data_IF_012541725034
#
_entry.id   IF_012541725034
#
_cell.length_a   1.000
_cell.length_b   1.000
_cell.length_c   1.000
_cell.angle_alpha   90.00
_cell.angle_beta   90.00
_cell.angle_gamma   90.00
#
_symmetry.space_group_name_H-M   'P 1'
#
loop_
_entity.id
_entity.type
_entity.pdbx_description
1 polymer ?
#
# COMPACT_ATOMS: atom_id res chain seq x y z
N UNK A 1 1.42 -13.64 9.22
CA UNK A 1 1.62 -13.57 8.04
C UNK A 1 1.96 -12.47 7.98
N UNK A 2 3.49 -11.87 7.03
CA UNK A 2 4.12 -11.14 7.20
C UNK A 2 4.23 -10.41 6.06
N UNK A 3 3.46 -8.79 5.75
CA UNK A 3 3.44 -8.39 4.36
C UNK A 3 4.18 -7.52 4.39
N UNK A 4 5.34 -7.07 3.23
CA UNK A 4 5.86 -5.76 2.85
C UNK A 4 4.88 -4.71 2.13
N UNK A 5 4.57 -3.45 1.88
CA UNK A 5 4.21 -2.86 0.39
C UNK A 5 2.73 -3.39 0.28
N UNK A 6 2.89 -4.02 -1.23
CA UNK A 6 2.42 -4.80 -2.04
C UNK A 6 1.79 -5.88 -1.49
N UNK A 7 2.71 -6.26 -0.56
CA UNK A 7 2.16 -7.78 -0.07
C UNK A 7 1.54 -7.51 1.54
N UNK A 8 1.75 -6.50 1.73
CA UNK A 8 0.99 -5.58 3.07
C UNK A 8 -0.58 -5.57 2.95
N UNK A 9 -0.82 -5.32 1.61
CA UNK A 9 -2.03 -5.21 0.43
C UNK A 9 -3.03 -6.18 0.35
N UNK A 10 -1.47 -7.53 0.41
CA UNK A 10 -2.31 -8.83 -0.01
C UNK A 10 -2.28 -9.85 1.56
N UNK A 11 -1.62 -9.32 1.94
CA UNK A 11 -2.17 -9.76 4.03
C UNK A 11 -2.90 -9.52 4.31
N UNK A 12 -3.48 -8.52 4.10
CA UNK A 12 -4.96 -7.68 5.12
C UNK A 12 -5.96 -7.81 4.09
N UNK A 13 -5.62 -8.31 2.70
CA UNK A 13 -7.29 -8.97 1.87
C UNK A 13 -7.17 -10.08 2.14
N UNK A 14 -6.69 -10.93 2.64
CA UNK A 14 -6.44 -12.34 2.74
C UNK A 14 -6.67 -12.50 4.60
N UNK A 15 -6.30 -11.81 5.05
CA UNK A 15 -7.09 -11.98 6.90
C UNK A 15 -8.42 -11.37 6.49
N UNK A 16 -8.90 -10.53 5.78
CA UNK A 16 -10.55 -10.52 5.78
C UNK A 16 -11.28 -11.68 5.08
N UNK A 17 -10.43 -12.23 4.25
CA UNK A 17 -11.43 -13.33 3.55
C UNK A 17 -10.92 -14.77 4.15
N UNK A 18 -9.88 -15.26 5.01
CA UNK A 18 -9.83 -16.20 5.32
C UNK A 18 -9.43 -16.09 6.64
N UNK A 19 -10.65 -16.91 7.52
CA UNK A 19 -10.35 -17.32 9.24
C UNK A 19 -8.94 -18.08 9.77
N UNK A 20 -8.53 -19.10 8.84
CA UNK A 20 -6.77 -19.41 9.51
C UNK A 20 -6.24 -18.43 9.49
N UNK A 21 -6.12 -17.24 9.26
CA UNK A 21 -5.25 -15.91 9.51
C UNK A 21 -5.38 -15.08 10.93
N UNK A 22 -4.64 -15.91 11.92
CA UNK A 22 -4.44 -15.20 13.24
C UNK A 22 -4.02 -14.29 13.56
N UNK A 23 -2.75 -13.94 12.50
CA UNK A 23 -2.35 -12.70 12.99
C UNK A 23 -1.59 -11.68 11.37
N UNK A 24 -1.42 -10.92 11.48
CA UNK A 24 -1.16 -9.85 9.95
C UNK A 24 0.11 -8.79 10.58
N UNK A 25 0.95 -8.54 10.06
CA UNK A 25 2.31 -7.95 10.11
C UNK A 25 1.96 -6.87 9.23
N UNK A 26 1.53 -5.91 8.87
CA UNK A 26 1.70 -4.85 7.47
C UNK A 26 2.56 -3.88 7.47
N UNK A 27 3.88 -3.92 6.85
CA UNK A 27 4.69 -2.93 6.52
C UNK A 27 4.47 -2.07 5.80
N UNK A 28 4.09 -0.71 5.50
CA UNK A 28 3.84 0.40 4.58
C UNK A 28 3.27 -0.08 3.92
N UNK A 29 1.65 -0.23 4.77
CA UNK A 29 0.61 -0.75 4.18
C UNK A 29 -0.30 0.01 3.25
N UNK A 30 -1.68 -0.29 2.33
CA UNK A 30 -2.08 0.89 1.56
C UNK A 30 -3.27 0.56 2.94
N UNK A 31 -4.45 1.42 2.66
CA UNK A 31 -5.79 1.27 3.13
C UNK A 31 -6.70 1.00 2.72
N UNK A 32 -6.48 0.52 1.00
CA UNK A 32 -7.03 0.34 -0.38
C UNK A 32 -6.58 0.04 -1.51
N UNK A 33 -7.01 -0.98 -2.09
CA UNK A 33 -6.67 -1.75 -3.13
C UNK A 33 -6.28 -0.74 -4.41
N UNK A 34 -5.19 -1.35 -4.61
CA UNK A 34 -4.53 -0.48 -6.30
C UNK A 34 -4.10 -0.99 -7.02
N UNK A 35 -4.29 -0.26 -7.96
CA UNK A 35 -3.82 -1.71 -9.96
C UNK A 35 -2.31 -2.22 -9.60
N UNK A 36 -2.28 -3.16 -10.22
CA UNK A 36 -1.61 -3.82 -10.36
C UNK A 36 -0.57 -2.90 -11.02
N UNK A 37 1.37 -3.52 -10.50
CA UNK A 37 2.39 -2.71 -10.93
C UNK A 37 2.94 -3.42 -12.53
N UNK A 38 3.03 -2.38 -13.55
CA UNK A 38 3.51 -2.46 -14.72
C UNK A 38 2.32 -3.51 -15.46
N UNK A 39 2.90 -4.14 -16.65
CA UNK A 39 2.17 -4.76 -17.52
C UNK A 39 0.86 -5.76 -16.84
N UNK A 40 -0.39 -5.66 -17.48
CA UNK A 40 -1.27 -7.11 -16.88
C UNK A 40 -0.63 -8.51 -17.21
N UNK A 41 -1.04 -9.66 -17.46
CA UNK A 41 -0.94 -11.01 -17.80
C UNK A 41 -1.17 -10.78 -19.53
N UNK A 42 -1.97 -9.81 -19.52
CA UNK A 42 -1.71 -10.05 -21.59
C UNK A 42 -0.65 -9.09 -21.87
N UNK A 43 0.61 -8.46 -20.98
CA UNK A 43 1.56 -8.09 -21.67
C UNK A 43 1.13 -6.11 -21.77
N UNK A 44 -0.04 -5.66 -21.45
CA UNK A 44 -0.80 -4.65 -21.54
C UNK A 44 0.07 -3.39 -20.85
N UNK A 45 0.11 -2.47 -20.50
CA UNK A 45 0.17 -1.13 -19.30
C UNK A 45 -1.97 -1.00 -18.78
N UNK A 46 -2.29 -0.77 -20.19
CA UNK A 46 -3.42 -0.26 -19.99
C UNK A 46 -4.56 -1.08 -21.04
N UNK A 47 -5.76 -1.28 -20.51
CA UNK A 47 -6.64 -0.26 -18.82
C UNK A 47 -5.42 -0.85 -17.82
N UNK A 48 -5.61 -0.25 -16.95
CA UNK A 48 -5.46 -0.31 -15.23
C UNK A 48 -6.06 -2.08 -14.66
N UNK A 49 -5.87 -3.08 -14.22
CA UNK A 49 -6.35 -4.20 -13.51
C UNK A 49 -5.71 -3.67 -11.74
N UNK A 50 -6.28 -4.50 -10.96
CA UNK A 50 -6.75 -4.62 -9.91
C UNK A 50 -4.99 -5.88 -9.80
N UNK A 51 -4.65 -5.20 -8.35
CA UNK A 51 -3.39 -6.03 -7.68
C UNK A 51 -3.92 -7.49 -7.60
N UNK A 52 -4.89 -7.11 -6.98
CA UNK A 52 -5.88 -8.66 -6.42
C UNK A 52 -6.76 -9.37 -7.13
N UNK A 53 -6.86 -10.45 -7.16
CA UNK A 53 -8.67 -11.25 -7.52
C UNK A 53 -8.65 -12.00 -6.31
N UNK A 54 -10.11 -12.58 -6.20
CA UNK A 54 -10.51 -13.07 -5.28
C UNK A 54 -11.77 -14.26 -6.13
N UNK A 55 -11.34 -15.57 -6.17
CA UNK A 55 -11.95 -16.48 -6.82
C UNK A 55 -11.98 -16.40 -8.20
N UNK A 56 -10.80 -15.87 -8.49
CA UNK A 56 -10.91 -15.54 -10.18
C UNK A 56 -11.27 -14.28 -10.25
N UNK A 57 -12.49 -13.34 -9.83
CA UNK A 57 -12.81 -11.83 -9.60
C UNK A 57 -11.50 -10.81 -8.99
N UNK A 58 -12.05 -9.96 -10.10
CA UNK A 58 -10.72 -8.64 -9.93
C UNK A 58 -11.61 -8.15 -8.41
N UNK A 59 -10.81 -7.63 -7.59
CA UNK A 59 -11.08 -6.57 -6.32
C UNK A 59 -11.33 -5.43 -7.11
N UNK A 60 -12.08 -4.59 -6.56
CA UNK A 60 -12.89 -3.11 -6.75
C UNK A 60 -11.20 -2.38 -5.99
N UNK A 61 -10.77 -1.36 -7.10
CA UNK A 61 -9.31 -1.26 -7.14
C UNK A 61 -9.31 0.27 -7.54
N UNK A 62 -8.21 1.26 -6.74
CA UNK A 62 -8.00 2.68 -7.51
C UNK A 62 -6.84 2.83 -8.63
N UNK A 63 -7.46 2.54 -9.82
CA UNK A 63 -5.94 2.95 -10.88
C UNK A 63 -5.49 4.54 -10.74
N UNK A 64 -3.96 4.29 -11.59
CA UNK A 64 -3.39 5.81 -11.25
C UNK A 64 -3.70 7.11 -12.40
N UNK A 65 -3.54 7.75 -11.93
CA UNK A 65 -4.09 9.10 -12.83
C UNK A 65 -2.88 9.62 -13.78
N UNK A 66 -2.97 9.26 -15.18
CA UNK A 66 -1.99 9.14 -16.08
C UNK A 66 -1.52 10.79 -16.20
N UNK A 67 -1.99 11.62 -15.68
CA UNK A 67 -1.77 13.43 -15.94
C UNK A 67 -0.89 13.50 -14.54
N UNK A 68 -0.36 12.62 -13.85
CA UNK A 68 1.04 12.33 -12.84
C UNK A 68 2.15 13.18 -13.68
N UNK A 69 2.84 13.81 -13.07
CA UNK A 69 4.39 13.90 -13.63
C UNK A 69 5.40 13.88 -12.73
N UNK A 70 6.63 13.19 -12.91
CA UNK A 70 7.21 13.52 -11.41
C UNK A 70 8.22 14.70 -11.68
N UNK A 71 8.58 15.15 -10.17
CA UNK A 71 9.16 16.58 -10.07
C UNK A 71 10.53 16.33 -10.47
N UNK A 72 10.89 15.51 -10.52
CA UNK A 72 12.33 14.69 -10.43
C UNK A 72 12.57 14.15 -11.14
N UNK A 73 12.50 13.73 -12.69
CA UNK A 73 12.84 12.57 -13.70
C UNK A 73 14.37 12.78 -13.48
N UNK A 74 14.94 11.89 -12.85
CA UNK A 74 16.26 11.13 -12.84
C UNK A 74 17.14 10.89 -11.56
N UNK A 75 16.45 11.14 -10.46
CA UNK A 75 17.16 11.33 -9.30
C UNK A 75 16.86 10.21 -8.62
N UNK A 76 16.94 9.04 -8.66
CA UNK A 76 17.12 7.60 -7.61
C UNK A 76 15.80 6.95 -7.52
N UNK A 77 15.38 6.36 -6.32
CA UNK A 77 13.97 5.33 -6.70
C UNK A 77 12.79 6.64 -6.85
N UNK A 78 11.80 6.48 -7.62
CA UNK A 78 11.03 7.44 -8.03
C UNK A 78 10.05 7.64 -6.89
N UNK A 79 10.48 9.20 -6.09
CA UNK A 79 9.49 9.54 -5.13
C UNK A 79 8.06 9.51 -5.91
N UNK A 80 7.02 8.32 -5.98
CA UNK A 80 5.55 8.41 -6.68
C UNK A 80 4.56 8.50 -5.78
N UNK A 81 4.90 9.00 -4.03
CA UNK A 81 3.67 9.62 -3.34
C UNK A 81 2.70 10.18 -4.19
N UNK A 82 3.14 11.17 -4.62
CA UNK A 82 2.31 12.61 -5.17
C UNK A 82 1.54 11.49 -6.35
N UNK A 83 1.41 10.81 -6.68
CA UNK A 83 1.02 10.22 -7.78
C UNK A 83 -0.16 9.20 -6.90
N UNK A 84 0.21 8.34 -6.07
CA UNK A 84 -1.06 7.69 -5.26
C UNK A 84 -1.76 9.00 -4.85
N UNK A 85 -1.49 10.03 -4.02
CA UNK A 85 -2.21 10.88 -3.83
C UNK A 85 -3.47 11.62 -4.73
N UNK A 86 -2.37 11.95 -5.62
CA UNK A 86 -3.33 12.86 -7.17
C UNK A 86 -4.52 11.56 -7.47
N UNK A 87 -4.15 10.19 -7.56
CA UNK A 87 -4.77 9.17 -8.42
C UNK A 87 -6.12 9.37 -6.80
N UNK A 88 -6.14 9.29 -5.92
CA UNK A 88 -7.07 9.30 -4.51
C UNK A 88 -8.15 10.21 -4.75
N UNK A 89 -7.60 11.79 -5.40
CA UNK A 89 -8.23 12.72 -5.29
C UNK A 89 -9.32 12.73 -7.28
N UNK A 90 -8.46 12.17 -8.21
CA UNK A 90 -9.09 12.19 -9.20
C UNK A 90 -10.32 10.89 -9.56
N UNK A 91 -10.03 10.05 -9.03
CA UNK A 91 -10.84 8.81 -8.38
C UNK A 91 -12.11 8.58 -7.50
N UNK A 92 -11.92 9.67 -6.44
CA UNK A 92 -12.86 10.05 -4.98
C UNK A 92 -13.50 8.85 -5.05
N UNK A 93 -14.69 8.87 -6.70
CA UNK A 93 -15.76 7.95 -6.45
C UNK A 93 -15.58 6.84 -6.54
N UNK A 94 -14.24 6.29 -6.65
CA UNK A 94 -14.03 4.44 -6.42
C UNK A 94 -13.62 4.31 -5.28
N UNK A 95 -13.03 5.25 -4.38
CA UNK A 95 -12.55 4.60 -2.96
C UNK A 95 -13.41 3.80 -2.02
N UNK A 96 -14.22 4.03 -2.16
CA UNK A 96 -15.13 3.37 -0.86
C UNK A 96 -15.05 1.99 -1.19
N UNK A 97 -15.11 1.52 -2.61
CA UNK A 97 -15.46 0.59 -2.59
C UNK A 97 -14.26 -0.26 -2.81
N UNK A 98 -13.02 0.31 -3.09
CA UNK A 98 -11.76 0.15 -3.12
C UNK A 98 -10.93 -0.23 -1.94
N UNK A 99 -11.84 -0.24 -0.43
CA UNK A 99 -11.40 -0.15 0.81
C UNK A 99 -11.27 -1.05 1.24
N UNK A 100 -9.99 -1.76 1.64
CA UNK A 100 -9.83 -2.66 2.60
C UNK A 100 -10.48 -2.94 4.04
N UNK A 101 -11.08 -3.94 4.19
CA UNK A 101 -12.22 -3.56 5.06
C UNK A 101 -11.61 -4.77 6.20
N UNK A 102 -11.03 -4.41 6.71
CA UNK A 102 -10.02 -4.74 8.42
C UNK A 102 -11.05 -4.97 9.31
N UNK A 103 -12.05 -4.37 9.41
CA UNK A 103 -13.08 -4.46 10.52
C UNK A 103 -12.98 -5.79 10.48
N UNK A 104 -13.64 -6.64 9.31
CA UNK A 104 -13.88 -8.06 9.22
C UNK A 104 -12.93 -9.03 9.46
N UNK A 105 -11.81 -8.53 9.65
CA UNK A 105 -10.82 -9.47 9.82
C UNK A 105 -10.83 -9.54 11.61
N UNK A 106 -10.80 -11.30 11.38
CA UNK A 106 -10.47 -11.74 13.22
C UNK A 106 -9.24 -11.73 13.04
N UNK A 107 -8.46 -11.42 12.38
CA UNK A 107 -6.74 -11.49 12.83
C UNK A 107 -6.55 -10.18 13.44
N UNK A 108 -5.28 -10.52 14.51
CA UNK A 108 -4.72 -8.97 15.13
C UNK A 108 -3.64 -8.46 14.28
N UNK A 109 -3.91 -7.31 14.29
CA UNK A 109 -3.19 -6.82 12.94
C UNK A 109 -2.09 -5.95 13.79
N UNK A 110 -1.18 -6.03 13.18
CA UNK A 110 0.45 -4.97 13.85
C UNK A 110 0.85 -4.20 12.45
N UNK A 111 0.16 -2.78 12.10
CA UNK A 111 0.44 -2.28 11.60
C UNK A 111 1.77 -1.50 11.56
N UNK A 112 2.70 -1.25 10.50
CA UNK A 112 3.69 -0.46 10.63
C UNK A 112 4.20 0.55 9.49
N UNK A 113 4.60 1.79 9.75
CA UNK A 113 4.35 2.89 9.03
C UNK A 113 5.19 4.44 9.31
N UNK A 114 6.01 4.42 8.23
CA UNK A 114 6.32 5.82 7.78
C UNK A 114 5.69 7.01 7.70
N UNK A 115 6.15 8.03 8.10
CA UNK A 115 5.69 9.60 7.66
C UNK A 115 6.30 9.84 6.23
N UNK A 116 7.48 9.52 6.43
CA UNK A 116 8.59 10.13 5.22
C UNK A 116 8.45 9.25 3.69
N UNK A 117 7.44 8.81 4.09
CA UNK A 117 7.13 7.50 3.16
C UNK A 117 6.81 7.95 1.33
N UNK A 118 7.99 8.06 0.60
CA UNK A 118 8.04 8.67 -0.56
C UNK A 118 7.34 7.64 -1.52
N UNK A 119 6.96 6.63 -1.62
CA UNK A 119 5.96 6.04 -2.30
C UNK A 119 4.70 5.66 -2.30
N UNK A 120 4.29 6.22 -0.51
CA UNK A 120 2.60 6.36 -0.70
C UNK A 120 2.78 6.78 0.78
N UNK A 121 1.45 7.40 0.83
CA UNK A 121 1.28 7.89 2.19
C UNK A 121 0.91 6.78 3.42
N UNK A 122 1.82 5.75 3.90
CA UNK A 122 1.55 4.71 4.58
C UNK A 122 1.03 5.28 5.93
N UNK A 123 1.65 5.61 6.32
CA UNK A 123 1.02 6.25 8.27
C UNK A 123 -0.08 6.88 7.90
N UNK A 124 -0.47 7.42 7.32
CA UNK A 124 -2.15 7.97 6.92
C UNK A 124 -3.25 6.70 6.21
N UNK A 125 -2.58 5.83 5.96
CA UNK A 125 -2.96 4.74 5.21
C UNK A 125 -3.22 3.51 6.19
N UNK A 126 -2.38 3.44 7.37
CA UNK A 126 -2.49 2.58 8.60
C UNK A 126 -3.03 3.24 9.86
N UNK A 127 -2.99 4.80 9.63
CA UNK A 127 -4.06 5.63 10.52
C UNK A 127 -5.82 5.20 10.14
N UNK A 128 -5.84 5.42 8.66
CA UNK A 128 -7.35 4.73 8.16
C UNK A 128 -7.82 3.71 8.89
N UNK A 129 -6.70 2.63 8.75
CA UNK A 129 -6.47 1.38 8.87
C UNK A 129 -7.47 1.06 10.74
N UNK A 130 -6.17 1.11 11.29
CA UNK A 130 -6.53 1.60 13.29
C UNK A 130 -7.95 2.10 13.28
N UNK A 131 -8.32 3.50 12.60
CA UNK A 131 -9.34 3.89 13.01
C UNK A 131 -10.88 3.32 12.54
N UNK A 132 -10.76 2.31 11.00
CA UNK A 132 -11.80 1.47 11.24
C UNK A 132 -12.13 0.37 12.13
N UNK A 133 -10.90 -0.40 12.41
CA UNK A 133 -10.92 -1.04 13.57
C UNK A 133 -11.40 -0.69 14.82
N UNK A 134 -10.79 -0.07 15.48
CA UNK A 134 -11.47 1.06 16.60
C UNK A 134 -13.03 1.49 16.69
N UNK A 135 -13.52 2.06 15.31
CA UNK A 135 -14.74 1.93 15.01
C UNK A 135 -15.77 1.02 14.94
N UNK A 136 -15.57 -0.69 14.82
CA UNK A 136 -15.82 -1.53 14.86
C UNK A 136 -15.80 -2.13 16.35
N UNK A 137 -15.50 -1.35 17.27
CA UNK A 137 -14.94 -1.88 18.51
C UNK A 137 -13.75 -3.09 18.44
N UNK A 138 -13.21 -3.08 17.92
CA UNK A 138 -11.85 -3.83 18.11
C UNK A 138 -10.48 -2.61 17.55
N UNK A 139 -8.95 -3.60 17.75
CA UNK A 139 -8.03 -2.91 17.86
C UNK A 139 -6.59 -3.63 16.83
N UNK A 140 -5.97 -2.27 16.23
CA UNK A 140 -5.02 -2.64 15.49
C UNK A 140 -3.72 -2.11 16.41
N UNK A 141 -2.89 -2.96 16.75
CA UNK A 141 -1.62 -2.30 17.11
C UNK A 141 -0.78 -1.34 15.45
N UNK A 142 -0.02 0.02 16.12
CA UNK A 142 0.19 0.94 14.89
C UNK A 142 2.12 1.48 15.13
N UNK A 143 2.85 0.69 14.99
CA UNK A 143 4.48 1.38 15.15
C UNK A 143 4.18 2.47 13.94
N UNK A 144 4.72 3.63 14.12
CA UNK A 144 4.71 5.05 13.20
C UNK A 144 6.38 5.44 13.62
N UNK A 145 6.72 5.63 12.72
CA UNK A 145 7.81 6.93 12.80
C UNK A 145 7.88 7.98 12.04
N UNK A 146 7.88 9.27 11.98
CA UNK A 146 7.39 10.21 11.10
C UNK A 146 8.99 10.08 10.23
N UNK A 147 9.75 10.35 10.62
CA UNK A 147 10.82 10.33 9.85
C UNK A 147 11.39 8.74 9.28
N UNK A 148 10.43 7.77 9.00
CA UNK A 148 10.67 6.34 8.96
C UNK A 148 9.98 6.47 6.70
N UNK A 149 10.92 6.33 6.16
CA UNK A 149 10.47 6.13 4.80
C UNK A 149 9.38 4.71 4.89
N UNK A 150 9.49 4.18 3.27
CA UNK A 150 8.91 3.35 2.95
C UNK A 150 9.38 2.13 3.22
N UNK A 151 10.68 1.35 3.65
CA UNK A 151 11.05 0.43 4.06
C UNK A 151 11.72 0.54 5.59
N UNK A 152 10.35 -0.01 6.33
CA UNK A 152 10.94 0.21 7.98
C UNK A 152 12.33 -1.38 8.34
N UNK A 153 13.62 -0.57 8.59
CA UNK A 153 14.75 -1.49 8.49
C UNK A 153 14.22 -2.30 9.97
N UNK A 154 15.23 -3.04 9.39
CA UNK A 154 15.07 -4.32 11.32
C UNK A 154 16.65 -4.03 11.69
N UNK A 155 16.44 -4.32 13.33
CA UNK A 155 17.51 -4.57 13.84
C UNK A 155 18.71 -5.42 13.16
N UNK A 156 19.70 -4.83 12.58
CA UNK A 156 20.83 -5.10 12.50
C UNK A 156 20.82 -5.12 10.37
N UNK A 157 20.19 -4.56 10.10
CA UNK A 157 20.38 -3.90 8.71
C UNK A 157 20.94 -2.88 8.74
N UNK A 158 21.85 -2.92 7.67
CA UNK A 158 22.07 -1.69 6.79
C UNK A 158 21.39 -0.90 6.22
N UNK A 159 21.52 0.75 6.41
CA UNK A 159 21.23 1.49 5.00
C UNK A 159 21.21 0.71 4.01
N UNK A 160 19.77 0.67 3.13
CA UNK A 160 20.12 0.48 1.48
C UNK A 160 21.10 1.14 1.07
N UNK A 161 22.12 0.76 0.02
CA UNK A 161 22.61 2.27 -0.27
C UNK A 161 22.04 2.99 -1.60
N UNK A 162 22.27 4.07 -1.43
CA UNK A 162 21.43 5.19 -2.43
C UNK A 162 21.51 4.41 -3.53
N UNK A 163 20.45 4.28 -4.37
CA UNK A 163 19.97 3.56 -5.97
C UNK A 163 21.03 4.21 -6.70
N UNK A 164 21.78 3.83 -7.80
CA UNK A 164 22.61 4.74 -8.67
C UNK A 164 21.87 5.36 -9.16
N UNK A 165 22.30 6.93 -9.35
CA UNK A 165 21.35 7.53 -10.24
C UNK A 165 22.08 6.98 -11.60
N UNK A 166 20.59 6.90 -12.37
CA UNK A 166 20.85 6.62 -14.14
C UNK A 166 21.93 7.77 -14.87
N UNK A 167 22.97 7.43 -15.05
CA UNK A 167 23.79 8.19 -16.02
C UNK A 167 23.10 8.21 -17.13
N UNK A 168 22.28 10.08 -17.02
CA UNK A 168 22.27 10.07 -18.44
C UNK A 168 23.38 10.31 -19.24
N UNK A 169 23.14 9.50 -20.49
CA UNK A 169 24.31 9.93 -21.87
C UNK A 169 23.80 10.37 -22.93
#
# INVERSE_FOLDING_TARGET
MLGVSKGAEAALLTAVRDLRVDVVIALSPTSRVWCNVGPGRDGEQRPYRSSWTWQGRALPFVPMDDSWTPVNPGSGPAAIRGWYELSERSFVYLLPQAEIPVERARADLLLVAGGDDAMWPSLRFAEQLAQRRRSAGTTAHLIARHDAGHRPRFPGESPAPASPQGRAE
#
